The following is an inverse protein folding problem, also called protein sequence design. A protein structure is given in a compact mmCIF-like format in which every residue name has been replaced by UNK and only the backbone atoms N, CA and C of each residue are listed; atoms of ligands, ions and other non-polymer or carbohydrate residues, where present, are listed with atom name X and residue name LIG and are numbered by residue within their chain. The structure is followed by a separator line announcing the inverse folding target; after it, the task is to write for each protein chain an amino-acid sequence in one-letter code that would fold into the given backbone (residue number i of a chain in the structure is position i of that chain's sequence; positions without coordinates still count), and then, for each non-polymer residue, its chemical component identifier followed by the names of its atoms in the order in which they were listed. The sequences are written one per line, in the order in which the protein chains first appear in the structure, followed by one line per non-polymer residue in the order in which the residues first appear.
data_IF_066354610586
#
_entry.id   IF_066354610586
#
_cell.length_a   1.000
_cell.length_b   1.000
_cell.length_c   1.000
_cell.angle_alpha   90.00
_cell.angle_beta   90.00
_cell.angle_gamma   90.00
#
_symmetry.space_group_name_H-M   'P 1'
#
loop_
_entity.id
_entity.type
_entity.pdbx_description
1 polymer ?
#
# COMPACT_ATOMS: atom_id res chain seq x y z
N UNK A 1 8.36 -4.06 5.56
CA UNK A 1 6.95 -3.48 5.20
C UNK A 1 6.58 -3.11 4.10
N UNK A 2 5.49 -2.69 3.51
CA UNK A 2 4.89 -1.31 2.69
C UNK A 2 5.03 -0.23 3.20
N UNK A 3 4.69 -0.33 4.33
CA UNK A 3 4.70 0.90 4.89
C UNK A 3 6.28 1.41 5.45
N UNK A 4 6.65 1.05 5.77
CA UNK A 4 8.95 1.06 5.95
C UNK A 4 8.97 1.55 4.46
N UNK A 5 8.86 0.79 3.68
CA UNK A 5 9.45 0.98 2.44
C UNK A 5 8.59 2.26 1.25
N UNK A 6 7.26 2.48 1.78
CA UNK A 6 6.57 3.87 1.21
C UNK A 6 6.90 5.17 2.25
N UNK A 7 7.46 4.72 3.75
CA UNK A 7 8.00 5.79 4.46
C UNK A 7 9.53 6.58 4.04
N UNK A 8 10.33 5.32 3.67
CA UNK A 8 11.64 5.53 3.51
C UNK A 8 11.45 6.13 1.87
N UNK A 9 10.53 6.02 0.69
CA UNK A 9 10.55 6.97 -0.03
C UNK A 9 10.33 8.62 -0.21
N UNK A 10 9.25 8.14 0.38
CA UNK A 10 8.89 10.00 0.97
C UNK A 10 9.42 10.46 1.37
N UNK A 11 10.28 10.01 2.90
CA UNK A 11 11.50 10.90 3.32
C UNK A 11 12.41 11.16 2.04
N UNK A 12 12.90 10.40 0.96
CA UNK A 12 14.06 10.66 0.30
C UNK A 12 13.36 11.83 -0.27
N UNK A 13 11.77 12.12 -0.99
CA UNK A 13 11.51 12.94 -2.18
C UNK A 13 11.64 14.26 -1.61
N UNK A 14 11.13 14.44 0.18
CA UNK A 14 10.41 15.76 0.72
C UNK A 14 11.74 15.71 1.72
N UNK A 15 13.09 15.29 1.76
CA UNK A 15 14.15 15.97 2.34
C UNK A 15 15.02 16.22 1.46
N UNK A 16 15.30 15.74 0.18
CA UNK A 16 16.21 16.01 -0.41
C UNK A 16 15.53 17.04 -1.75
N UNK A 17 16.38 17.51 -2.28
CA UNK A 17 16.26 18.85 -3.42
C UNK A 17 16.29 17.71 -4.59
N UNK A 18 15.68 17.79 -5.89
CA UNK A 18 15.60 16.93 -6.95
C UNK A 18 16.43 16.58 -7.53
N UNK A 19 17.75 17.05 -7.68
CA UNK A 19 18.95 16.58 -8.14
C UNK A 19 19.91 16.00 -7.01
N UNK A 20 19.24 15.98 -6.14
CA UNK A 20 20.17 15.43 -4.60
C UNK A 20 19.26 13.77 -4.85
N UNK A 21 18.18 13.79 -5.16
CA UNK A 21 17.53 12.69 -4.73
C UNK A 21 18.12 11.06 -5.17
N UNK A 22 18.62 9.71 -4.38
CA UNK A 22 18.69 8.95 -5.02
C UNK A 22 17.88 8.08 -5.78
N UNK A 23 17.17 8.34 -6.93
CA UNK A 23 16.42 7.80 -7.74
C UNK A 23 16.36 6.22 -7.28
N UNK A 24 17.18 5.61 -8.07
CA UNK A 24 17.62 4.32 -7.81
C UNK A 24 17.16 3.82 -6.77
N UNK A 25 17.14 4.46 -5.38
CA UNK A 25 16.70 4.14 -3.95
C UNK A 25 15.56 3.97 -3.54
N UNK A 26 14.94 5.30 -4.77
CA UNK A 26 13.14 5.38 -4.21
C UNK A 26 12.34 4.37 -5.42
N UNK A 27 13.02 3.82 -6.16
CA UNK A 27 12.41 2.80 -7.41
C UNK A 27 12.80 1.32 -6.69
N UNK A 28 13.82 1.18 -6.18
CA UNK A 28 13.75 -0.36 -4.95
C UNK A 28 13.05 0.01 -3.67
N UNK A 29 12.54 1.05 -3.38
CA UNK A 29 11.34 0.64 -2.23
C UNK A 29 10.01 0.49 -2.60
N UNK A 30 9.60 1.29 -4.14
CA UNK A 30 8.43 0.71 -4.86
C UNK A 30 8.47 -0.77 -5.27
N UNK A 31 9.40 -1.00 -5.96
CA UNK A 31 9.75 -2.58 -6.04
C UNK A 31 9.15 -3.57 -5.13
N UNK A 32 9.47 -2.69 -3.53
CA UNK A 32 9.25 -3.78 -2.43
C UNK A 32 7.87 -3.48 -2.10
N UNK A 33 7.29 -2.37 -2.46
CA UNK A 33 5.51 -2.72 -2.42
C UNK A 33 4.57 -3.01 -3.34
N UNK A 34 5.16 -3.18 -4.66
CA UNK A 34 4.77 -3.67 -5.88
C UNK A 34 5.24 -5.18 -5.35
N UNK A 35 6.22 -5.59 -5.16
CA UNK A 35 6.20 -7.57 -5.09
C UNK A 35 5.32 -7.86 -3.38
N UNK A 36 5.15 -6.71 -2.24
CA UNK A 36 4.51 -7.02 -1.48
C UNK A 36 2.60 -7.59 -1.96
N UNK A 37 2.84 -6.50 -2.43
CA UNK A 37 0.91 -6.85 -3.25
C UNK A 37 1.12 -7.91 -4.20
N UNK A 38 1.69 -7.91 -4.93
CA UNK A 38 2.29 -9.40 -5.56
C UNK A 38 2.02 -10.81 -4.42
N UNK A 39 2.33 -10.58 -3.38
CA UNK A 39 2.62 -11.65 -2.33
C UNK A 39 1.06 -11.93 -1.41
N UNK A 40 0.59 -10.29 -1.27
CA UNK A 40 -0.69 -10.56 -0.78
C UNK A 40 -2.03 -11.25 -1.71
N UNK A 41 -1.81 -11.13 -3.09
CA UNK A 41 -2.10 -11.19 -4.26
C UNK A 41 -2.34 -13.36 -4.19
N UNK A 42 -1.31 -13.39 -4.46
CA UNK A 42 -0.83 -14.94 -4.82
C UNK A 42 -0.97 -15.90 -3.63
N UNK A 43 -1.20 -15.48 -2.37
CA UNK A 43 -0.84 -16.48 -1.23
C UNK A 43 -1.94 -16.18 -0.01
N UNK A 44 -1.84 -14.86 -0.19
CA UNK A 44 -2.52 -14.17 1.30
C UNK A 44 -4.46 -13.94 1.17
N UNK A 45 -4.65 -14.01 -0.04
CA UNK A 45 -6.60 -13.81 -0.07
C UNK A 45 -7.29 -14.21 0.46
N UNK A 46 -6.86 -16.04 0.80
CA UNK A 46 -7.84 -16.04 1.67
C UNK A 46 -7.60 -16.56 3.22
N UNK A 47 -6.43 -15.77 3.72
CA UNK A 47 -6.62 -15.09 4.60
C UNK A 47 -6.97 -13.95 5.09
N UNK A 48 -7.14 -12.77 3.92
CA UNK A 48 -7.59 -11.64 4.34
C UNK A 48 -9.17 -11.82 4.44
N UNK A 49 -9.51 -12.66 3.52
CA UNK A 49 -11.20 -13.22 3.47
C UNK A 49 -11.50 -13.66 4.52
N UNK A 50 -10.79 -14.03 5.43
CA UNK A 50 -11.40 -14.46 6.96
C UNK A 50 -11.99 -13.85 7.49
N UNK A 51 -12.00 -14.40 9.09
CA UNK A 51 -12.66 -13.08 10.16
C UNK A 51 -11.28 -12.29 10.59
N UNK A 52 -11.81 -10.94 10.24
CA UNK A 52 -11.24 -9.76 10.50
C UNK A 52 -10.48 -9.66 11.57
N UNK A 53 -9.29 -9.32 11.70
CA UNK A 53 -8.47 -9.32 12.53
C UNK A 53 -6.89 -8.29 12.62
N UNK A 54 -6.17 -8.07 13.09
CA UNK A 54 -4.82 -7.16 12.99
C UNK A 54 -4.20 -7.33 11.88
N UNK A 55 -4.17 -8.47 10.70
CA UNK A 55 -3.01 -8.63 9.84
C UNK A 55 -4.21 -7.76 8.03
N UNK A 56 -5.29 -8.16 8.82
CA UNK A 56 -6.07 -7.62 7.48
C UNK A 56 -6.81 -6.07 7.77
N UNK A 57 -6.30 -5.37 8.90
CA UNK A 57 -6.25 -3.99 9.35
C UNK A 57 -5.22 -3.44 8.79
N UNK A 58 -3.43 -3.74 9.27
CA UNK A 58 -2.69 -3.74 8.64
C UNK A 58 -2.43 -3.71 7.22
N UNK A 59 -3.04 -4.47 6.34
CA UNK A 59 -3.08 -4.61 5.06
C UNK A 59 -3.61 -3.47 4.22
N UNK A 60 -5.07 -3.35 4.93
CA UNK A 60 -5.96 -2.78 4.69
C UNK A 60 -5.62 -0.90 4.57
N UNK A 61 -5.02 -0.55 5.96
CA UNK A 61 -4.38 0.66 6.15
C UNK A 61 -2.72 0.42 5.10
N UNK A 62 -2.06 -0.07 4.96
CA UNK A 62 -1.12 0.30 3.94
C UNK A 62 -1.65 0.36 2.70
N UNK A 63 -2.11 -0.28 1.93
CA UNK A 63 -3.05 -0.04 0.65
C UNK A 63 -3.52 1.59 0.35
N UNK A 64 -4.32 1.85 1.74
CA UNK A 64 -4.92 2.94 1.39
C UNK A 64 -3.80 4.09 1.16
N UNK A 65 -2.71 3.92 2.39
CA UNK A 65 -1.50 5.03 2.14
C UNK A 65 -0.99 4.92 1.00
N UNK A 66 -1.11 3.77 0.40
CA UNK A 66 -0.53 3.36 -0.80
C UNK A 66 -1.02 3.94 -1.64
N UNK A 67 -2.75 4.50 -1.86
CA UNK A 67 -3.45 5.31 -2.81
C UNK A 67 -2.90 6.74 -2.56
N UNK A 68 -3.12 7.39 -1.05
CA UNK A 68 -2.49 8.44 -0.93
C UNK A 68 -0.84 9.12 -1.04
N UNK A 69 -0.34 8.42 -1.21
CA UNK A 69 0.69 9.06 -1.39
C UNK A 69 1.45 8.32 -2.58
N UNK A 70 1.10 7.59 -2.93
CA UNK A 70 1.82 6.67 -5.15
C UNK A 70 0.85 6.24 -5.83
N UNK A 71 0.09 6.95 -5.68
CA UNK A 71 -1.52 6.95 -6.35
C UNK A 71 -0.78 6.34 -7.90
N UNK A 72 0.31 6.63 -8.28
CA UNK A 72 0.93 6.62 -9.66
C UNK A 72 1.71 4.92 -9.85
N UNK A 73 1.74 4.33 -8.20
CA UNK A 73 2.42 2.64 -8.54
C UNK A 73 0.83 1.59 -8.96
N UNK A 74 0.18 2.18 -9.51
CA UNK A 74 -0.96 1.13 -9.50
C UNK A 74 -0.92 -0.01 -9.16
N UNK A 75 -1.21 0.12 -8.31
CA UNK A 75 -1.22 -1.25 -7.18
C UNK A 75 -2.47 -2.22 -7.45
N UNK A 76 -3.36 -1.82 -8.09
CA UNK A 76 -4.48 -3.07 -8.57
C UNK A 76 -4.10 -3.81 -9.40
N UNK A 77 -2.80 -2.61 -10.61
CA UNK A 77 -2.97 -3.40 -11.79
C UNK A 77 -2.28 -5.08 -11.74
N UNK A 78 -2.75 -5.75 -12.52
CA UNK A 78 -2.54 -7.31 -12.42
C UNK A 78 -2.96 -8.11 -11.03
N UNK A 79 -3.57 -7.59 -10.04
CA UNK A 79 -4.14 -7.38 -9.08
C UNK A 79 -5.47 -7.85 -8.15
N UNK A 80 -6.30 -8.46 -9.10
CA UNK A 80 -7.72 -8.16 -9.39
C UNK A 80 -8.24 -8.76 -7.55
N UNK A 81 -7.80 -9.99 -7.29
CA UNK A 81 -8.85 -10.44 -6.05
C UNK A 81 -8.19 -9.63 -4.90
N UNK A 82 -7.10 -8.87 -4.67
CA UNK A 82 -6.10 -8.04 -3.55
C UNK A 82 -7.39 -6.68 -3.74
N UNK A 83 -7.08 -6.07 -4.96
CA UNK A 83 -7.99 -4.40 -5.52
C UNK A 83 -9.65 -4.95 -5.00
N UNK A 84 -10.67 -6.28 -5.67
CA UNK A 84 -11.39 -6.66 -4.90
C UNK A 84 -11.95 -6.83 -3.39
N UNK A 85 -11.14 -7.46 -2.55
CA UNK A 85 -11.16 -7.53 -1.26
C UNK A 85 -10.93 -5.73 -0.67
N UNK A 86 -10.16 -5.25 -0.82
CA UNK A 86 -9.38 -3.79 -0.86
C UNK A 86 -10.80 -2.50 -0.75
N UNK A 87 -11.61 -3.31 -1.91
CA UNK A 87 -12.90 -2.24 -2.14
C UNK A 87 -13.95 -2.42 -0.95
N UNK A 88 -13.89 -3.77 -1.18
CA UNK A 88 -15.07 -4.25 0.02
C UNK A 88 -14.57 -3.80 1.46
N UNK A 89 -13.60 -4.01 1.89
CA UNK A 89 -13.07 -3.53 3.18
C UNK A 89 -12.83 -2.28 3.55
N UNK A 90 -12.73 -1.31 2.41
CA UNK A 90 -12.71 0.02 2.16
C UNK A 90 -14.42 0.49 2.49
N UNK A 91 -15.14 -0.57 2.08
CA UNK A 91 -16.82 -0.19 2.44
C UNK A 91 -17.02 0.09 3.65
N UNK A 92 -16.23 -0.76 4.68
CA UNK A 92 -16.82 -0.49 6.24
C UNK A 92 -16.76 0.63 6.89
N UNK A 93 -17.76 1.52 8.15
CA UNK A 93 -17.75 2.41 8.49
C UNK A 93 -16.54 2.89 9.38
N UNK A 94 -16.26 1.82 9.67
CA UNK A 94 -14.93 2.09 10.54
C UNK A 94 -13.61 2.80 9.88
N UNK A 95 -13.42 2.06 8.79
CA UNK A 95 -12.63 2.57 7.85
C UNK A 95 -12.51 4.01 6.93
N UNK A 96 -14.05 4.05 6.59
CA UNK A 96 -14.47 4.98 6.36
C UNK A 96 -14.29 6.47 7.08
N UNK A 97 -14.06 6.06 7.95
CA UNK A 97 -14.35 7.26 9.60
C UNK A 97 -12.84 7.36 9.66
N UNK A 98 -12.07 7.12 9.04
CA UNK A 98 -10.72 7.04 9.30
C UNK A 98 -9.78 7.48 8.55
N UNK A 99 -10.67 7.48 6.94
CA UNK A 99 -9.47 8.32 5.91
C UNK A 99 -8.97 9.74 6.30
N UNK A 100 -7.19 9.68 5.61
CA UNK A 100 -6.99 10.74 6.14
C UNK A 100 -7.26 11.78 5.53
N UNK A 101 -7.27 13.00 6.13
CA UNK A 101 -7.67 14.41 5.40
C UNK A 101 -6.26 14.63 4.90
N UNK A 102 -6.42 15.43 3.67
CA UNK A 102 -5.90 16.58 3.06
C UNK A 102 -4.39 16.56 3.59
#
# INVERSE_FOLDING_TARGET
GILDAGLAAIYETRVHDEGARAQGWIDAQRLKIARACDALEAQWLAHLAGPLDAGAIAVAAALGYVDFRFSDLGWREGRPGLAAWHADFAGRESFKATIPAE
#
